data_IF_781230936598
#
_entry.id   IF_781230936598
#
_cell.length_a   1.000
_cell.length_b   1.000
_cell.length_c   1.000
_cell.angle_alpha   90.00
_cell.angle_beta   90.00
_cell.angle_gamma   90.00
#
_symmetry.space_group_name_H-M   'P 1'
#
loop_
_entity.id
_entity.type
_entity.pdbx_description
1 polymer ?
#
# COMPACT_ATOMS: atom_id res chain seq x y z
N UNK A 1 1.18 -8.11 3.22
CA UNK A 1 0.54 -7.15 3.00
C UNK A 1 0.61 -6.10 4.08
N UNK A 2 0.84 -5.36 4.46
CA UNK A 2 0.92 -4.21 5.32
C UNK A 2 -0.05 -2.92 4.85
N UNK A 3 -1.23 -2.52 5.05
CA UNK A 3 -2.09 -1.61 4.90
C UNK A 3 -2.14 -0.35 6.32
N UNK A 4 -1.49 0.69 6.11
CA UNK A 4 -1.93 2.07 6.78
C UNK A 4 -1.62 3.11 6.13
N UNK A 5 -2.43 4.63 6.83
CA UNK A 5 -2.65 5.89 6.25
C UNK A 5 -1.05 6.14 6.09
N UNK A 6 -0.16 6.01 6.67
CA UNK A 6 1.00 5.84 7.12
C UNK A 6 2.02 5.12 8.13
N UNK A 7 2.98 5.51 8.21
CA UNK A 7 3.90 4.91 9.34
C UNK A 7 3.40 5.11 10.61
N UNK A 8 3.69 4.12 11.82
CA UNK A 8 2.73 4.56 13.17
C UNK A 8 3.93 5.52 13.61
N UNK A 9 4.85 5.92 13.31
CA UNK A 9 5.29 6.79 13.68
C UNK A 9 5.46 8.20 13.59
N UNK A 10 5.50 8.04 12.36
CA UNK A 10 4.96 9.48 11.77
C UNK A 10 3.81 9.81 12.17
N UNK A 11 2.82 9.00 12.45
CA UNK A 11 1.10 9.15 12.74
C UNK A 11 1.17 10.04 14.08
N UNK A 12 2.37 9.25 15.30
CA UNK A 12 1.90 9.65 16.19
C UNK A 12 2.96 10.65 16.57
N UNK A 13 4.30 11.24 15.60
CA UNK A 13 5.14 12.50 16.24
C UNK A 13 3.82 13.83 15.19
N UNK A 14 3.26 13.18 14.35
CA UNK A 14 1.95 14.09 13.53
C UNK A 14 1.11 14.72 14.84
N UNK A 15 0.55 13.45 14.89
CA UNK A 15 -0.79 13.89 16.26
C UNK A 15 0.12 14.52 17.43
N UNK A 16 1.10 14.21 18.26
CA UNK A 16 1.28 14.67 19.63
C UNK A 16 2.60 15.53 19.53
N UNK A 17 3.03 15.98 18.46
CA UNK A 17 4.35 16.39 18.55
C UNK A 17 4.61 18.54 19.15
N UNK A 18 3.02 18.99 18.90
CA UNK A 18 2.65 20.12 19.57
C UNK A 18 2.09 19.97 20.34
N UNK A 19 1.42 19.27 21.38
CA UNK A 19 1.52 18.48 22.58
C UNK A 19 2.60 18.52 23.22
N UNK A 20 3.57 17.89 22.95
CA UNK A 20 4.73 17.58 23.65
C UNK A 20 5.90 18.96 24.28
N UNK A 21 5.98 19.88 22.75
CA UNK A 21 6.27 21.40 23.03
C UNK A 21 5.02 21.59 24.51
N UNK A 22 4.20 21.98 24.45
CA UNK A 22 3.75 22.56 25.55
C UNK A 22 3.35 21.92 27.13
N UNK A 23 3.22 20.86 26.56
CA UNK A 23 4.21 19.94 28.19
C UNK A 23 4.91 20.42 28.57
N UNK A 24 6.08 20.28 27.51
CA UNK A 24 7.92 20.64 27.90
C UNK A 24 7.39 22.04 28.54
N UNK A 25 6.70 23.14 28.26
CA UNK A 25 6.83 24.83 28.30
C UNK A 25 6.41 24.96 29.74
N UNK A 26 5.14 23.81 29.54
CA UNK A 26 4.75 23.74 31.00
C UNK A 26 5.26 23.16 32.21
N UNK A 27 6.10 22.68 32.36
CA UNK A 27 6.91 21.94 33.21
C UNK A 27 6.72 20.51 33.60
N UNK A 28 5.41 20.25 32.53
CA UNK A 28 4.81 18.89 33.06
C UNK A 28 5.20 17.61 32.74
N UNK A 29 5.14 16.52 32.95
CA UNK A 29 6.06 15.20 32.88
C UNK A 29 5.44 15.25 30.66
N UNK A 30 6.59 14.86 30.22
CA UNK A 30 6.25 14.50 28.86
C UNK A 30 5.99 12.97 29.08
N UNK A 31 6.10 11.59 29.97
CA UNK A 31 5.94 10.49 30.07
C UNK A 31 4.12 9.82 29.56
N UNK A 32 3.41 10.65 29.61
CA UNK A 32 1.77 10.42 29.48
C UNK A 32 1.50 10.52 27.80
N UNK A 33 2.32 11.65 27.65
CA UNK A 33 2.59 11.50 25.75
C UNK A 33 3.35 10.96 25.06
N UNK A 34 4.02 10.85 25.85
CA UNK A 34 4.93 9.29 24.92
C UNK A 34 4.42 8.06 24.79
N UNK A 35 3.94 7.38 26.18
CA UNK A 35 2.94 6.53 26.72
C UNK A 35 1.62 6.05 25.30
N UNK A 36 0.94 7.22 25.21
CA UNK A 36 0.06 7.47 23.89
C UNK A 36 0.87 7.81 22.60
N UNK A 37 2.12 7.72 22.52
CA UNK A 37 2.42 7.83 21.15
C UNK A 37 2.91 6.20 21.41
N UNK A 38 3.77 5.20 21.65
CA UNK A 38 3.77 4.38 21.64
C UNK A 38 2.30 3.64 21.85
N UNK A 39 1.59 3.65 22.32
CA UNK A 39 0.10 3.29 22.03
C UNK A 39 -0.52 3.43 20.75
N UNK A 40 -0.29 4.34 19.71
CA UNK A 40 -0.79 4.54 18.57
C UNK A 40 0.35 4.10 17.40
N UNK A 41 1.86 3.79 17.99
CA UNK A 41 2.37 2.76 16.90
C UNK A 41 2.02 1.56 16.45
N UNK A 42 1.82 0.91 18.52
CA UNK A 42 1.32 -0.28 18.30
C UNK A 42 -0.19 -0.94 17.94
N UNK A 43 -1.24 0.33 17.75
CA UNK A 43 -2.13 0.21 17.41
C UNK A 43 -1.74 0.09 15.88
N UNK A 44 -1.33 0.95 15.12
CA UNK A 44 -0.59 0.87 13.56
C UNK A 44 -0.21 -0.24 13.23
N UNK A 45 0.98 -1.00 14.08
CA UNK A 45 1.52 -2.22 13.71
C UNK A 45 0.30 -3.19 13.91
N UNK A 46 -0.29 -3.43 14.71
CA UNK A 46 -1.67 -4.64 14.84
C UNK A 46 -2.72 -4.41 14.00
N UNK A 47 -3.29 -3.19 13.80
CA UNK A 47 -4.12 -2.92 12.79
C UNK A 47 -4.05 -2.90 11.01
N UNK A 48 -2.46 -3.33 11.05
CA UNK A 48 -2.20 -3.40 10.00
C UNK A 48 -1.71 -4.54 9.19
N UNK A 49 -1.47 -5.53 9.99
CA UNK A 49 -0.79 -6.84 9.49
C UNK A 49 -1.71 -7.77 8.71
N UNK A 50 -1.27 -8.25 7.43
CA UNK A 50 -2.54 -9.24 6.45
C UNK A 50 -3.72 -9.64 7.08
N UNK A 51 -3.35 -10.40 8.13
CA UNK A 51 -4.68 -11.48 9.24
C UNK A 51 -5.74 -10.45 9.60
N UNK A 52 -4.84 -8.77 9.63
CA UNK A 52 -6.28 -7.93 10.25
C UNK A 52 -6.62 -7.19 8.88
N UNK A 53 -6.30 -7.23 8.01
CA UNK A 53 -6.34 -6.94 7.13
C UNK A 53 -7.32 -7.73 5.91
N UNK A 54 -7.05 -8.66 6.13
CA UNK A 54 -8.58 -9.73 5.62
C UNK A 54 -9.52 -10.00 6.23
N UNK A 55 -9.25 -9.68 7.50
CA UNK A 55 -10.66 -9.94 8.45
C UNK A 55 -11.33 -8.74 8.50
N UNK A 56 -10.88 -7.41 8.18
CA UNK A 56 -11.53 -6.15 8.40
C UNK A 56 -12.19 -5.99 6.77
N UNK A 57 -11.79 -7.17 6.02
CA UNK A 57 -12.38 -6.35 4.52
C UNK A 57 -11.26 -5.61 3.93
N UNK A 58 -9.94 -4.81 4.23
CA UNK A 58 -9.06 -4.41 3.35
C UNK A 58 -8.53 -4.97 2.29
N UNK A 59 -8.21 -6.22 2.42
CA UNK A 59 -8.12 -7.39 1.28
C UNK A 59 -9.20 -8.58 1.50
N UNK A 60 -9.68 -8.92 0.25
CA UNK A 60 -10.47 -9.81 0.18
C UNK A 60 -9.65 -11.53 0.87
N UNK A 61 -8.43 -11.42 0.88
CA UNK A 61 -7.77 -12.82 0.75
C UNK A 61 -6.16 -12.22 1.07
N UNK A 62 -5.74 -13.11 1.87
CA UNK A 62 -4.53 -13.34 1.72
C UNK A 62 -3.50 -14.50 1.60
N UNK A 63 -2.83 -14.43 0.65
CA UNK A 63 -2.59 -15.72 -0.55
C UNK A 63 -1.34 -15.61 -0.47
N UNK A 64 -0.75 -17.61 -0.55
CA UNK A 64 0.53 -17.64 0.02
C UNK A 64 1.18 -17.07 -1.69
N UNK A 65 2.94 -17.37 -1.43
CA UNK A 65 3.44 -16.41 -2.43
C UNK A 65 3.44 -17.38 -4.39
N UNK A 66 3.62 -18.63 -3.44
CA UNK A 66 2.95 -19.08 -4.75
C UNK A 66 1.80 -19.62 -5.55
N UNK A 67 0.82 -19.05 -4.76
CA UNK A 67 -0.53 -19.23 -5.23
C UNK A 67 -1.17 -18.01 -6.11
N UNK A 68 0.00 -17.14 -5.97
CA UNK A 68 -0.65 -15.82 -6.27
C UNK A 68 -0.57 -16.21 -8.21
N UNK A 69 0.05 -16.28 -8.81
CA UNK A 69 0.33 -16.73 -10.17
C UNK A 69 -1.49 -17.82 -10.58
N UNK A 70 -2.22 -18.14 -9.46
CA UNK A 70 -2.88 -18.60 -9.86
C UNK A 70 -4.48 -17.64 -9.88
N UNK A 71 -4.62 -16.81 -8.92
CA UNK A 71 -5.17 -16.33 -9.08
C UNK A 71 -5.26 -15.06 -10.18
N UNK A 72 -4.08 -14.63 -10.31
CA UNK A 72 -3.97 -13.63 -11.35
C UNK A 72 -4.54 -14.29 -13.03
N UNK A 73 -4.19 -15.96 -13.18
CA UNK A 73 -4.54 -16.73 -14.35
C UNK A 73 -6.30 -16.70 -14.38
N UNK A 74 -6.77 -17.01 -13.13
CA UNK A 74 -8.33 -17.28 -12.79
C UNK A 74 -9.20 -15.81 -12.95
N UNK A 75 -8.38 -14.72 -12.33
CA UNK A 75 -8.84 -13.30 -12.66
C UNK A 75 -9.08 -13.13 -14.14
N UNK A 76 -7.68 -13.51 -14.69
CA UNK A 76 -7.88 -13.11 -16.27
C UNK A 76 -8.80 -14.19 -17.37
N UNK A 77 -8.61 -15.21 -16.91
CA UNK A 77 -9.70 -15.77 -17.62
C UNK A 77 -11.11 -15.51 -17.14
N UNK A 78 -11.59 -15.41 -16.00
CA UNK A 78 -12.68 -15.04 -15.66
C UNK A 78 -13.12 -13.56 -16.45
N UNK A 79 -12.01 -12.29 -16.65
CA UNK A 79 -12.50 -11.23 -17.03
C UNK A 79 -12.87 -11.35 -18.84
N UNK A 80 -11.80 -12.52 -19.42
CA UNK A 80 -12.24 -12.40 -20.98
C UNK A 80 -13.18 -13.77 -20.94
N UNK A 81 -13.80 -14.41 -20.12
CA UNK A 81 -15.26 -15.41 -20.77
C UNK A 81 -16.22 -15.23 -21.00
N UNK A 82 -16.80 -13.61 -21.00
CA UNK A 82 -17.89 -13.12 -21.61
C UNK A 82 -17.89 -11.42 -21.38
N UNK A 83 -17.29 -10.53 -22.16
CA UNK A 83 -16.62 -9.79 -22.08
C UNK A 83 -17.70 -8.55 -22.31
N UNK A 84 -18.47 -7.31 -21.66
CA UNK A 84 -19.66 -6.22 -22.33
C UNK A 84 -19.02 -5.82 -23.21
N UNK A 85 -17.44 -5.57 -23.73
CA UNK A 85 -16.87 -4.73 -25.16
C UNK A 85 -15.27 -5.15 -25.10
N UNK A 86 -15.43 -5.34 -26.23
CA UNK A 86 -14.45 -5.79 -27.18
C UNK A 86 -13.82 -4.21 -27.91
N UNK A 87 -12.19 -4.14 -27.96
CA UNK A 87 -11.61 -3.79 -28.53
C UNK A 87 -10.86 -4.64 -29.33
N UNK A 88 -11.15 -5.06 -31.00
CA UNK A 88 -9.93 -5.57 -31.76
C UNK A 88 -8.49 -5.36 -31.73
N UNK A 89 -7.46 -6.01 -31.81
CA UNK A 89 -6.27 -5.88 -31.81
C UNK A 89 -5.84 -4.98 -32.89
N UNK A 90 -5.96 -4.71 -33.76
CA UNK A 90 -5.70 -4.17 -34.97
C UNK A 90 -6.01 -2.45 -34.91
N UNK A 91 -6.80 -2.47 -33.70
CA UNK A 91 -7.61 -1.19 -33.17
C UNK A 91 -7.59 -0.46 -31.91
N UNK A 92 -6.07 -1.69 -31.40
CA UNK A 92 -5.31 -1.22 -29.80
C UNK A 92 -4.89 0.29 -30.20
N UNK A 93 -4.18 1.11 -28.64
CA UNK A 93 -3.69 2.56 -29.03
C UNK A 93 -2.68 2.25 -28.68
N UNK A 94 -2.72 1.96 -27.04
CA UNK A 94 -1.39 1.30 -26.44
C UNK A 94 -0.21 0.65 -26.75
N UNK A 95 0.00 -0.20 -27.68
CA UNK A 95 1.22 -1.08 -28.10
C UNK A 95 1.65 0.39 -29.19
N UNK A 96 0.95 0.78 -29.92
CA UNK A 96 1.46 2.14 -30.98
C UNK A 96 2.21 3.36 -29.96
N UNK A 97 1.24 3.42 -29.19
CA UNK A 97 1.87 4.54 -28.09
C UNK A 97 3.04 4.10 -27.60
N UNK A 98 3.36 2.80 -27.04
CA UNK A 98 4.30 2.26 -26.57
C UNK A 98 5.44 2.71 -27.79
N UNK A 99 5.87 1.90 -28.81
CA UNK A 99 6.50 1.92 -29.80
C UNK A 99 7.09 3.59 -29.99
N UNK A 100 6.08 4.46 -30.20
CA UNK A 100 6.42 5.72 -30.66
C UNK A 100 6.76 6.64 -29.54
N UNK A 101 7.67 6.01 -28.78
CA UNK A 101 8.34 6.30 -27.27
C UNK A 101 7.66 7.58 -26.99
N UNK A 102 6.41 7.97 -27.21
CA UNK A 102 5.58 9.07 -26.54
C UNK A 102 5.37 8.53 -24.70
N UNK A 103 5.62 7.22 -24.30
CA UNK A 103 5.77 6.87 -23.31
C UNK A 103 7.38 6.29 -22.86
N UNK A 104 8.50 7.71 -22.76
CA UNK A 104 9.72 6.60 -22.35
C UNK A 104 9.35 6.12 -20.99
N UNK A 105 9.18 4.73 -20.87
CA UNK A 105 9.73 4.12 -19.43
C UNK A 105 11.03 4.37 -19.00
N UNK A 106 11.08 4.12 -17.65
CA UNK A 106 12.67 4.11 -16.97
C UNK A 106 13.34 3.64 -17.46
N UNK A 107 14.72 4.12 -17.75
CA UNK A 107 15.90 3.57 -17.91
C UNK A 107 15.84 2.17 -17.52
N UNK A 108 16.53 1.42 -18.70
CA UNK A 108 16.78 -0.36 -18.03
C UNK A 108 17.97 -0.12 -16.99
N UNK A 109 17.74 -0.63 -15.69
CA UNK A 109 18.90 -0.51 -15.10
C UNK A 109 20.04 -1.42 -16.14
N UNK A 110 21.04 -0.59 -15.47
CA UNK A 110 22.60 -1.79 -16.53
C UNK A 110 22.79 -2.96 -16.02
N UNK A 111 22.96 -4.12 -16.61
CA UNK A 111 23.61 -5.05 -15.54
C UNK A 111 24.77 -4.64 -14.89
N UNK A 112 25.00 -4.78 -13.88
CA UNK A 112 25.93 -5.07 -12.54
C UNK A 112 26.76 -6.13 -13.02
N UNK A 113 27.94 -6.50 -13.37
CA UNK A 113 29.19 -6.57 -13.88
C UNK A 113 29.57 -7.91 -12.52
#
# INVERSE_FOLDING_TARGET
TEINVMHGETAAAASYSRRLVKEKDAGNSLEPVIEKMNDMVQHYRDSSRPIYCAKTGMVDEVVRFEDMRRYMVAFSNGVYQNPRSICPRHHMMLPRLIQSQIVKGLDRPGKEE
#
